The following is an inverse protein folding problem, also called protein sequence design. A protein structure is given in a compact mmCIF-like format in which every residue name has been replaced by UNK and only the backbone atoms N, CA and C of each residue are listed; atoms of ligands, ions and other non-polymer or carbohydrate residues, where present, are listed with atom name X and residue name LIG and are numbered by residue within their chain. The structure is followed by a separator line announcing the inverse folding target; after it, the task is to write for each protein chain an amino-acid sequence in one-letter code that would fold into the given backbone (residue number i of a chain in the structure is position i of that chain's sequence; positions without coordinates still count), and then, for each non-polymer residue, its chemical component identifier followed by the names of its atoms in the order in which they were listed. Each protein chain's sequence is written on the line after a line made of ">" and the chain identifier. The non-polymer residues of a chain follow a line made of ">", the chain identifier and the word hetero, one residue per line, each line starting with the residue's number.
data_IF_311834494443
#
_entry.id   IF_311834494443
#
_cell.length_a   1.000
_cell.length_b   1.000
_cell.length_c   1.000
_cell.angle_alpha   90.00
_cell.angle_beta   90.00
_cell.angle_gamma   90.00
#
_symmetry.space_group_name_H-M   'P 1'
#
loop_
_entity.id
_entity.type
_entity.pdbx_description
1 polymer ?
#
# COMPACT_ATOMS: atom_id res chain seq x y z
N UNK A 1 -1.90 6.55 -17.15
CA UNK A 1 -0.69 7.01 -16.98
C UNK A 1 0.15 5.34 -16.53
N UNK A 2 0.03 4.22 -15.55
CA UNK A 2 0.55 3.42 -15.06
C UNK A 2 1.15 2.29 -16.21
N UNK A 3 0.28 2.14 -17.31
CA UNK A 3 0.97 1.26 -18.50
C UNK A 3 1.92 1.81 -18.99
N UNK A 4 1.91 3.25 -19.44
CA UNK A 4 2.80 4.28 -19.71
C UNK A 4 4.16 3.95 -19.48
N UNK A 5 4.06 4.11 -17.84
CA UNK A 5 5.26 3.94 -16.69
C UNK A 5 5.83 2.75 -16.91
N UNK A 6 5.03 1.42 -16.74
CA UNK A 6 5.48 0.76 -17.04
C UNK A 6 6.17 0.19 -18.67
N UNK A 7 5.89 0.69 -19.27
CA UNK A 7 6.28 0.19 -20.36
C UNK A 7 7.58 1.24 -21.26
N UNK A 8 7.40 2.67 -21.00
CA UNK A 8 8.34 3.26 -21.44
C UNK A 8 9.14 3.64 -20.58
N UNK A 9 8.86 3.94 -19.44
CA UNK A 9 10.03 4.53 -18.27
C UNK A 9 10.81 3.43 -17.33
N UNK A 10 9.92 1.85 -17.76
CA UNK A 10 10.45 0.47 -16.63
C UNK A 10 10.56 0.66 -15.68
N UNK A 11 9.67 1.11 -14.72
CA UNK A 11 9.44 1.98 -12.93
C UNK A 11 9.72 0.22 -12.78
N UNK A 12 9.83 0.64 -11.24
CA UNK A 12 9.89 -0.49 -10.09
C UNK A 12 9.42 -0.36 -9.36
N UNK A 13 8.17 0.77 -9.22
CA UNK A 13 7.42 0.65 -8.39
C UNK A 13 6.30 1.77 -9.05
N UNK A 14 4.61 1.49 -8.53
CA UNK A 14 3.81 2.58 -9.24
C UNK A 14 3.63 3.47 -7.86
N UNK A 15 4.14 4.88 -8.12
CA UNK A 15 3.09 5.60 -7.01
C UNK A 15 1.55 5.98 -6.63
N UNK A 16 1.27 6.03 -5.86
CA UNK A 16 -0.72 5.88 -5.90
C UNK A 16 -0.90 4.79 -6.24
N UNK A 17 -1.32 4.30 -7.55
CA UNK A 17 -1.86 3.32 -8.15
C UNK A 17 -3.36 3.12 -7.86
N UNK A 18 -4.17 3.83 -7.16
CA UNK A 18 -5.32 3.21 -6.38
C UNK A 18 -6.20 2.75 -8.02
N UNK A 19 -6.29 3.66 -8.78
CA UNK A 19 -6.86 3.98 -10.19
C UNK A 19 -6.56 2.45 -11.13
N UNK A 20 -5.40 1.68 -10.60
CA UNK A 20 -5.54 -0.06 -11.32
C UNK A 20 -6.57 -0.53 -11.14
N UNK A 21 -7.75 -0.44 -10.63
CA UNK A 21 -8.55 -1.43 -10.37
C UNK A 21 -9.62 -0.78 -11.33
N UNK A 22 -9.81 0.05 -12.00
CA UNK A 22 -10.65 0.06 -12.96
C UNK A 22 -10.28 -0.77 -14.48
N UNK A 23 -9.16 -1.48 -14.56
CA UNK A 23 -8.64 -2.42 -15.64
C UNK A 23 -7.93 -3.52 -15.41
N UNK A 24 -9.12 -4.45 -15.12
CA UNK A 24 -8.76 -6.01 -14.88
C UNK A 24 -7.24 -6.68 -15.45
N UNK A 25 -6.92 -6.46 -16.35
CA UNK A 25 -5.57 -6.29 -17.04
C UNK A 25 -4.59 -6.00 -16.42
N UNK A 26 -4.44 -4.86 -16.32
CA UNK A 26 -3.82 -3.99 -15.14
C UNK A 26 -3.63 -4.70 -13.65
N UNK A 27 -4.61 -4.76 -13.53
CA UNK A 27 -4.77 -5.93 -11.96
C UNK A 27 -3.49 -7.14 -11.66
N UNK A 28 -4.06 -7.70 -13.23
CA UNK A 28 -3.36 -8.63 -12.99
C UNK A 28 -1.87 -8.78 -13.33
N UNK A 29 -1.17 -7.35 -14.28
CA UNK A 29 -0.20 -7.23 -14.23
C UNK A 29 0.67 -7.08 -13.44
N UNK A 30 -0.27 -6.37 -12.97
CA UNK A 30 0.54 -5.53 -11.17
C UNK A 30 0.71 -6.77 -10.36
N UNK A 31 -0.37 -7.61 -9.96
CA UNK A 31 0.06 -8.49 -8.73
C UNK A 31 0.85 -9.19 -9.75
N UNK A 32 1.24 -10.09 -10.72
CA UNK A 32 1.66 -11.20 -11.25
C UNK A 32 3.47 -10.67 -11.25
N UNK A 33 3.62 -9.48 -11.50
CA UNK A 33 5.07 -9.07 -11.44
C UNK A 33 5.61 -8.82 -10.23
N UNK A 34 4.60 -8.82 -8.70
CA UNK A 34 4.89 -8.18 -7.30
C UNK A 34 4.90 -6.99 -7.71
N UNK A 35 4.52 -5.88 -8.03
CA UNK A 35 4.61 -4.48 -8.59
C UNK A 35 3.97 -3.57 -7.11
N UNK A 36 4.83 -2.89 -6.70
CA UNK A 36 4.76 -2.17 -5.00
C UNK A 36 4.01 -1.07 -5.69
N UNK A 37 2.52 -0.98 -5.08
CA UNK A 37 1.86 0.33 -4.61
C UNK A 37 1.94 1.22 -3.95
N UNK A 38 2.80 2.29 -4.04
CA UNK A 38 2.33 3.37 -2.62
C UNK A 38 1.24 4.15 -2.46
N UNK A 39 0.66 3.74 -1.76
CA UNK A 39 -0.41 4.13 -2.06
C UNK A 39 -1.06 5.29 -0.41
N UNK A 40 -1.67 6.42 -0.70
CA UNK A 40 -1.35 7.66 0.17
C UNK A 40 -2.83 7.49 0.77
N UNK A 41 -3.56 7.64 1.47
CA UNK A 41 -5.15 7.16 2.05
C UNK A 41 -5.50 8.51 2.92
N UNK A 42 -4.79 9.15 3.37
CA UNK A 42 -5.34 10.48 3.34
C UNK A 42 -5.09 11.51 2.42
N UNK A 43 -4.14 11.60 1.40
CA UNK A 43 -3.50 12.37 0.67
C UNK A 43 -4.71 11.90 -0.81
N UNK A 44 -5.47 10.65 -0.71
CA UNK A 44 -6.15 10.51 -1.75
C UNK A 44 -8.01 11.10 -1.35
N UNK A 45 -8.20 11.28 0.02
CA UNK A 45 -9.43 12.15 0.58
C UNK A 45 -8.95 13.48 0.42
N UNK A 46 -7.84 13.79 0.72
CA UNK A 46 -7.59 15.37 0.69
C UNK A 46 -7.43 15.59 -0.50
N UNK A 47 -7.59 15.03 -1.72
CA UNK A 47 -7.04 15.53 -3.03
C UNK A 47 -8.39 15.03 -4.26
N UNK A 48 -9.84 14.17 -3.44
CA UNK A 48 -10.69 13.90 -3.65
C UNK A 48 -10.26 13.06 -4.96
N UNK A 49 -9.93 11.90 -4.79
CA UNK A 49 -9.60 10.79 -5.52
C UNK A 49 -11.12 9.86 -4.85
N UNK A 50 -11.30 9.71 -3.36
CA UNK A 50 -12.20 9.34 -3.05
C UNK A 50 -12.94 10.70 -1.89
N UNK A 51 -14.52 10.35 -1.96
CA UNK A 51 -15.36 11.63 -1.32
C UNK A 51 -15.10 11.13 0.23
N UNK A 52 -14.85 9.77 0.86
CA UNK A 52 -14.59 9.73 2.47
C UNK A 52 -13.88 8.41 2.07
N UNK A 53 -13.11 8.30 3.44
CA UNK A 53 -11.99 7.10 3.94
C UNK A 53 -12.68 5.67 4.01
N UNK A 54 -14.39 5.84 4.25
CA UNK A 54 -14.80 4.06 3.74
C UNK A 54 -14.87 3.73 2.60
N UNK A 55 -15.03 4.95 1.66
CA UNK A 55 -14.66 4.41 -0.08
C UNK A 55 -13.61 4.18 -0.43
N UNK A 56 -12.10 3.56 0.72
CA UNK A 56 -11.19 3.87 -0.07
C UNK A 56 -10.47 2.05 -0.43
N UNK A 57 -10.63 1.69 -1.51
CA UNK A 57 -10.25 0.40 -2.18
C UNK A 57 -8.67 -0.01 -1.61
N UNK A 58 -7.99 0.62 -0.86
CA UNK A 58 -6.60 -0.65 -0.28
C UNK A 58 -6.92 -1.49 0.42
N UNK A 59 -7.95 -2.27 0.60
CA UNK A 59 -8.15 -3.26 1.18
C UNK A 59 -8.41 -4.21 -0.14
N UNK A 60 -9.54 -3.79 -0.95
CA UNK A 60 -9.70 -4.93 -2.01
C UNK A 60 -8.17 -4.68 -2.80
N UNK A 61 -7.79 -3.97 -3.23
CA UNK A 61 -6.41 -4.03 -4.00
C UNK A 61 -5.04 -5.10 -3.03
N UNK A 62 -5.29 -5.37 -1.40
CA UNK A 62 -4.63 -5.92 -0.87
C UNK A 62 -5.26 -7.48 -1.33
N UNK A 63 -6.43 -7.61 -0.93
CA UNK A 63 -6.92 -8.93 -1.30
C UNK A 63 -7.04 -9.24 -2.65
N UNK A 64 -7.06 -8.70 -3.42
CA UNK A 64 -6.36 -8.93 -5.10
C UNK A 64 -5.25 -10.02 -5.60
N UNK A 65 -4.46 -9.33 -4.61
CA UNK A 65 -3.18 -9.82 -3.92
C UNK A 65 -2.14 -8.81 -4.76
N UNK A 66 -2.08 -7.62 -4.60
CA UNK A 66 -1.28 -6.27 -4.92
C UNK A 66 -0.40 -5.62 -3.95
N UNK A 67 0.88 -5.94 -4.42
CA UNK A 67 1.62 -5.40 -3.36
C UNK A 67 1.79 -3.74 -2.81
N UNK A 68 0.41 -2.92 -2.19
CA UNK A 68 0.02 -1.83 -1.64
C UNK A 68 0.58 -2.03 -0.40
N UNK A 69 1.15 -0.77 -0.50
CA UNK A 69 1.70 -0.28 1.04
C UNK A 69 1.51 1.46 1.48
N UNK A 70 1.05 1.53 2.83
CA UNK A 70 0.64 2.99 3.10
C UNK A 70 1.67 4.25 3.39
N UNK A 71 1.03 4.75 2.80
CA UNK A 71 2.64 6.03 2.59
C UNK A 71 1.75 7.21 3.19
N UNK A 72 2.61 8.23 4.20
CA UNK A 72 1.72 9.64 4.44
C UNK A 72 1.70 10.59 3.27
N UNK A 73 2.08 10.30 2.32
CA UNK A 73 2.64 11.79 0.70
C UNK A 73 3.04 13.07 1.55
N UNK A 74 2.24 13.73 1.88
CA UNK A 74 2.75 15.04 2.28
C UNK A 74 1.90 15.44 3.85
N UNK A 75 2.98 14.71 4.53
CA UNK A 75 1.95 14.80 5.98
C UNK A 75 1.36 15.97 6.53
N UNK A 76 2.33 16.97 6.70
CA UNK A 76 2.08 18.68 6.60
C UNK A 76 0.64 18.76 6.26
N UNK A 77 0.26 18.52 5.12
CA UNK A 77 -0.99 19.22 4.19
C UNK A 77 -1.74 18.05 4.45
N UNK A 78 -1.91 16.68 4.42
CA UNK A 78 -2.87 16.17 4.49
C UNK A 78 -3.44 15.82 5.53
N UNK A 79 -2.92 15.94 7.07
CA UNK A 79 -2.94 15.79 8.47
C UNK A 79 -3.09 14.71 9.29
N UNK A 80 -1.71 14.13 9.15
CA UNK A 80 -1.23 13.01 9.63
C UNK A 80 0.37 12.66 9.06
N UNK A 81 1.03 12.07 10.04
CA UNK A 81 2.27 11.10 9.49
C UNK A 81 2.05 9.24 9.18
N UNK A 82 2.59 8.92 9.16
CA UNK A 82 2.25 7.21 8.74
C UNK A 82 1.34 6.74 9.26
N UNK A 83 1.84 6.69 11.06
CA UNK A 83 0.52 6.44 12.06
C UNK A 83 -0.85 6.67 11.81
N UNK A 84 -1.02 7.67 11.75
CA UNK A 84 -2.77 8.30 11.21
C UNK A 84 -3.51 7.65 9.68
N UNK A 85 -2.15 7.49 8.90
CA UNK A 85 -2.80 6.96 8.03
C UNK A 85 -3.87 5.43 7.91
N UNK A 86 -2.87 4.97 9.04
CA UNK A 86 -3.04 3.58 9.96
C UNK A 86 -4.24 3.71 10.46
N UNK A 87 -4.60 4.65 10.87
CA UNK A 87 -5.20 4.85 12.08
C UNK A 87 -6.62 5.23 11.34
N UNK A 88 -6.72 5.84 10.57
CA UNK A 88 -7.46 6.45 9.43
C UNK A 88 -8.48 5.13 8.61
N UNK A 89 -7.72 4.17 8.25
CA UNK A 89 -7.61 2.88 7.35
C UNK A 89 -8.49 2.34 8.68
N UNK A 90 -7.84 1.85 9.66
CA UNK A 90 -8.61 1.00 11.26
C UNK A 90 -9.98 1.52 11.38
N UNK A 91 -9.87 2.79 11.36
CA UNK A 91 -11.12 3.29 11.85
C UNK A 91 -12.34 3.38 11.02
N UNK A 92 -11.73 3.61 9.60
CA UNK A 92 -13.39 3.65 8.89
C UNK A 92 -13.20 2.10 7.70
N UNK A 93 -12.57 1.51 7.83
CA UNK A 93 -12.64 0.21 6.80
C UNK A 93 -12.48 -1.08 7.62
N UNK A 94 -12.92 -2.03 7.35
CA UNK A 94 -13.09 -3.21 8.17
C UNK A 94 -11.36 -3.65 8.10
N UNK A 95 -10.38 -3.35 8.58
CA UNK A 95 -9.09 -3.54 8.44
C UNK A 95 -8.78 -4.59 9.97
N UNK A 96 -8.44 -5.77 9.77
CA UNK A 96 -8.16 -6.53 10.90
C UNK A 96 -6.44 -6.75 10.58
N UNK A 97 -6.50 -7.70 11.55
CA UNK A 97 -4.90 -7.57 12.26
C UNK A 97 -3.90 -8.18 11.00
N UNK A 98 -4.39 -9.40 10.42
CA UNK A 98 -4.03 -10.16 9.25
C UNK A 98 -3.68 -9.07 7.74
N UNK A 99 -4.21 -7.92 7.91
CA UNK A 99 -4.59 -7.03 6.49
C UNK A 99 -3.39 -5.98 7.46
N UNK A 100 -3.16 -5.66 7.98
CA UNK A 100 -2.77 -4.40 8.56
C UNK A 100 -1.06 -4.83 9.06
N UNK A 101 -0.90 -6.40 9.00
CA UNK A 101 0.34 -6.89 8.79
C UNK A 101 1.12 -6.98 7.66
N UNK A 102 -0.01 -7.45 7.00
CA UNK A 102 0.52 -7.88 5.37
C UNK A 102 1.04 -6.64 4.85
N UNK A 103 0.08 -4.90 5.02
CA UNK A 103 0.64 -3.88 4.69
C UNK A 103 1.94 -3.27 4.95
N UNK A 104 2.21 -3.38 6.40
CA UNK A 104 3.42 -3.29 7.35
C UNK A 104 4.47 -4.47 6.43
N UNK A 105 4.49 -5.66 6.20
CA UNK A 105 5.23 -6.51 5.22
C UNK A 105 5.53 -5.60 3.84
N UNK A 106 4.68 -5.80 3.22
CA UNK A 106 4.58 -4.94 1.49
C UNK A 106 5.83 -3.90 1.94
N UNK A 107 5.36 -2.99 2.84
CA UNK A 107 6.59 -1.74 2.86
C UNK A 107 7.84 -1.80 2.61
N UNK A 108 8.22 -2.99 3.26
CA UNK A 108 9.52 -3.64 3.35
C UNK A 108 9.96 -4.78 1.79
N UNK A 109 8.69 -5.26 1.42
CA UNK A 109 8.94 -5.90 0.53
C UNK A 109 9.17 -4.94 -1.29
N UNK A 110 8.07 -4.18 -1.32
CA UNK A 110 8.39 -2.95 -2.21
C UNK A 110 9.23 -1.85 -1.87
N UNK A 111 10.06 -2.10 -1.19
CA UNK A 111 11.22 -1.14 -0.76
C UNK A 111 12.36 -1.53 -1.46
N UNK A 112 13.46 -0.41 -1.88
CA UNK A 112 14.77 -0.72 -2.29
C UNK A 112 15.68 -1.23 -1.63
N UNK A 113 15.63 -1.81 -0.59
CA UNK A 113 16.76 -2.31 0.64
C UNK A 113 17.20 -3.47 -0.06
N UNK A 114 18.25 -4.15 0.25
CA UNK A 114 19.01 -5.56 -0.11
C UNK A 114 17.99 -6.43 0.64
N UNK A 115 18.05 -7.75 0.09
CA UNK A 115 17.53 -8.99 0.58
C UNK A 115 17.48 -8.92 1.57
N UNK A 116 18.47 -9.05 2.17
CA UNK A 116 19.19 -9.35 3.58
C UNK A 116 18.29 -8.82 4.46
N UNK A 117 18.20 -7.36 3.93
CA UNK A 117 17.64 -5.94 5.01
C UNK A 117 16.23 -6.29 5.42
N UNK A 118 15.61 -6.48 4.40
CA UNK A 118 14.20 -6.67 3.97
C UNK A 118 14.05 -8.47 5.09
N UNK A 119 14.52 -9.25 4.63
CA UNK A 119 14.27 -10.23 5.47
C UNK A 119 14.44 -10.24 7.18
N UNK A 120 15.42 -9.48 7.32
CA UNK A 120 15.46 -9.05 8.53
C UNK A 120 14.20 -8.39 9.45
N UNK A 121 14.16 -7.35 8.42
CA UNK A 121 12.66 -6.71 8.89
C UNK A 121 11.43 -7.61 8.85
N UNK A 122 11.19 -8.03 8.00
CA UNK A 122 10.09 -9.24 7.89
C UNK A 122 10.03 -10.16 9.03
N UNK A 123 11.80 -10.88 9.77
CA UNK A 123 11.52 -11.66 11.08
C UNK A 123 11.34 -10.51 12.13
N UNK A 124 11.19 -9.71 11.92
CA UNK A 124 11.42 -8.50 13.06
C UNK A 124 9.60 -8.39 13.32
N UNK A 125 9.10 -8.07 12.03
CA UNK A 125 7.66 -8.02 11.83
C UNK A 125 6.67 -9.13 12.89
N UNK A 126 7.37 -10.43 12.72
CA UNK A 126 6.99 -11.78 12.48
C UNK A 126 7.06 -12.03 13.85
N UNK A 127 8.34 -11.59 15.03
CA UNK A 127 8.30 -11.82 16.26
C UNK A 127 7.67 -10.82 16.47
N UNK A 128 7.17 -9.83 16.47
CA UNK A 128 6.46 -8.66 17.01
C UNK A 128 4.88 -9.33 17.10
N UNK A 129 4.35 -10.11 16.24
CA UNK A 129 3.32 -10.60 15.94
C UNK A 129 2.87 -11.96 16.98
N UNK A 130 4.06 -12.66 17.09
CA UNK A 130 3.66 -14.20 17.79
C UNK A 130 4.16 -13.62 19.31
N UNK A 131 4.29 -11.88 19.49
CA UNK A 131 4.99 -11.44 20.81
C UNK A 131 3.43 -11.19 21.28
N UNK A 132 2.45 -10.34 20.79
CA UNK A 132 1.19 -9.83 20.76
C UNK A 132 0.08 -10.82 20.68
N UNK A 133 -0.10 -12.03 20.39
CA UNK A 133 -0.84 -13.59 20.72
C UNK A 133 -0.68 -13.94 21.75
#
# INVERSE_FOLDING_TARGET
>A
YIWQALDLLKIDRVDHGVRAEEDAQLIKRLRDSGMALTVCPQSNIKLCVFDNMAQHNILDLLEQGLCVTVNSDDPSYFGGYLNDNYKALMTHLAMNETALVQLVKNSFIGSFLPAEEKNKWLRCIDNLVAKAA
#
